data_IF_270110041405
#
_entry.id   IF_270110041405
#
_cell.length_a   1.000
_cell.length_b   1.000
_cell.length_c   1.000
_cell.angle_alpha   90.00
_cell.angle_beta   90.00
_cell.angle_gamma   90.00
#
_symmetry.space_group_name_H-M   'P 1'
#
loop_
_entity.id
_entity.type
_entity.pdbx_description
1 polymer ?
#
# COMPACT_ATOMS: atom_id res chain seq x y z
N UNK A 1 2.81 -6.41 -1.66
CA UNK A 1 3.14 -6.86 -0.54
C UNK A 1 2.23 -8.27 0.23
N UNK A 2 0.96 -8.23 0.03
CA UNK A 2 0.23 -9.54 0.47
C UNK A 2 0.45 -10.54 -1.01
N UNK A 3 -0.04 -10.21 -2.33
CA UNK A 3 0.33 -10.98 -3.40
C UNK A 3 1.44 -11.13 -3.46
N UNK A 4 2.81 -10.78 -2.85
CA UNK A 4 4.08 -10.72 -3.38
C UNK A 4 4.76 -10.18 -4.57
N UNK A 5 3.87 -9.14 -4.83
CA UNK A 5 4.50 -8.15 -6.46
C UNK A 5 3.50 -9.01 -7.42
N UNK A 6 2.17 -9.88 -7.53
CA UNK A 6 2.02 -10.68 -8.27
C UNK A 6 0.29 -9.70 -8.57
N UNK A 7 0.11 -8.59 -8.04
CA UNK A 7 -0.70 -7.53 -7.86
C UNK A 7 0.26 -6.48 -7.77
N UNK A 8 -0.17 -5.29 -8.92
CA UNK A 8 0.39 -4.09 -9.00
C UNK A 8 -0.60 -3.17 -8.28
N UNK A 9 -0.20 -2.70 -7.47
CA UNK A 9 -1.12 -0.81 -7.04
C UNK A 9 -0.46 -0.01 -7.59
N UNK A 10 -1.25 0.64 -8.41
CA UNK A 10 -0.05 1.88 -9.46
C UNK A 10 -1.02 3.08 -9.08
N UNK A 11 -0.03 4.38 -9.70
CA UNK A 11 -0.07 5.58 -9.28
C UNK A 11 -1.51 6.07 -9.97
N UNK A 12 -2.09 6.76 -9.34
CA UNK A 12 -2.93 7.44 -9.93
C UNK A 12 -3.27 8.96 -9.77
N UNK A 13 -3.66 9.61 -10.51
CA UNK A 13 -4.22 11.09 -9.90
C UNK A 13 -5.32 11.59 -10.98
N UNK A 14 -6.06 12.56 -10.58
CA UNK A 14 -6.61 13.26 -11.45
C UNK A 14 -6.42 15.23 -11.94
N UNK A 15 -6.56 15.22 -13.01
CA UNK A 15 -6.93 16.19 -13.52
C UNK A 15 -7.63 17.42 -13.02
N UNK A 16 -7.51 18.67 -13.08
CA UNK A 16 -8.49 19.36 -12.92
C UNK A 16 -8.73 19.44 -14.35
N UNK A 17 -10.35 20.40 -14.17
CA UNK A 17 -10.66 21.27 -15.34
C UNK A 17 -11.25 22.00 -15.31
N UNK A 18 -11.18 23.25 -16.52
CA UNK A 18 -11.93 24.89 -16.30
C UNK A 18 -13.39 24.70 -16.70
N UNK A 19 -14.47 23.64 -17.32
CA UNK A 19 -15.44 23.13 -17.63
C UNK A 19 -16.32 23.22 -16.34
N UNK A 20 -16.07 23.01 -15.23
CA UNK A 20 -17.30 22.56 -14.12
C UNK A 20 -16.80 21.63 -12.92
N UNK A 21 -18.03 21.93 -12.31
CA UNK A 21 -17.22 20.40 -10.80
C UNK A 21 -17.50 19.13 -10.99
N UNK A 22 -15.86 18.51 -10.90
CA UNK A 22 -16.17 16.81 -11.03
C UNK A 22 -16.34 16.49 -9.83
N UNK A 23 -17.12 16.11 -9.82
CA UNK A 23 -17.87 14.68 -8.24
C UNK A 23 -17.03 13.12 -7.97
N UNK A 24 -16.90 13.16 -7.38
CA UNK A 24 -16.16 11.68 -7.26
C UNK A 24 -16.52 11.13 -6.00
N UNK A 25 -16.87 9.72 -5.55
CA UNK A 25 -16.92 9.22 -3.94
C UNK A 25 -15.67 8.17 -3.95
N UNK A 26 -14.73 8.00 -3.28
CA UNK A 26 -14.13 7.15 -3.35
C UNK A 26 -14.86 6.05 -1.73
N UNK A 27 -14.34 4.81 -2.29
CA UNK A 27 -14.21 3.89 -1.02
C UNK A 27 -13.52 2.98 -0.79
N UNK A 28 -12.84 3.20 0.05
CA UNK A 28 -11.29 2.13 0.54
C UNK A 28 -11.85 0.79 1.64
N UNK A 29 -11.59 0.14 1.22
CA UNK A 29 -12.21 -1.43 1.78
C UNK A 29 -10.67 -2.06 2.44
N UNK A 30 -10.48 -1.49 3.86
CA UNK A 30 -9.19 -1.59 4.82
C UNK A 30 -9.68 -2.84 6.03
N UNK A 31 -8.50 -4.07 5.78
CA UNK A 31 -9.11 -5.10 6.74
C UNK A 31 -8.71 -4.32 8.39
N UNK A 32 -8.54 -3.58 8.83
CA UNK A 32 -8.20 -2.48 10.16
C UNK A 32 -8.73 -0.95 9.56
N UNK A 33 -8.21 -0.13 10.81
CA UNK A 33 -8.67 0.99 10.81
C UNK A 33 -7.23 1.91 10.27
N UNK A 34 -7.63 3.46 10.24
CA UNK A 34 -6.60 3.89 9.98
C UNK A 34 -5.66 4.43 10.90
N UNK A 35 -5.93 4.17 11.96
CA UNK A 35 -5.03 4.43 13.62
C UNK A 35 -4.24 3.14 13.71
N UNK A 36 -3.89 1.96 13.54
CA UNK A 36 -3.25 0.69 13.12
C UNK A 36 -3.45 0.09 15.28
N UNK A 37 -4.51 0.61 15.11
CA UNK A 37 -5.12 0.15 16.89
C UNK A 37 -5.23 -1.48 17.02
N UNK A 38 -4.82 -2.25 16.29
CA UNK A 38 -4.55 -4.17 16.04
C UNK A 38 -2.92 -4.28 15.37
N UNK A 39 -2.30 -4.67 16.62
CA UNK A 39 -1.37 -5.14 16.15
C UNK A 39 -0.95 -6.37 14.95
N UNK A 40 -1.33 -5.96 13.82
CA UNK A 40 -1.08 -7.17 12.22
C UNK A 40 0.30 -6.72 11.88
N UNK A 41 0.84 -8.12 11.52
CA UNK A 41 2.05 -7.48 10.56
C UNK A 41 1.45 -8.24 8.97
N UNK A 42 1.84 -7.87 8.26
CA UNK A 42 1.31 -8.02 6.91
C UNK A 42 3.08 -8.35 6.08
N UNK A 43 3.15 -9.44 5.18
CA UNK A 43 3.77 -9.74 4.63
C UNK A 43 3.70 -10.22 3.36
N UNK A 44 4.05 -11.03 2.29
CA UNK A 44 4.05 -11.59 1.56
C UNK A 44 3.19 -13.19 2.24
N UNK A 45 1.67 -13.76 1.38
CA UNK A 45 1.07 -14.88 1.84
C UNK A 45 2.17 -15.99 1.53
N UNK A 46 2.10 -17.09 2.80
CA UNK A 46 2.88 -17.92 2.39
C UNK A 46 2.72 -18.76 1.86
N UNK A 47 1.70 -19.20 1.26
CA UNK A 47 1.22 -20.02 0.09
C UNK A 47 1.18 -19.61 -1.33
N UNK A 48 2.35 -18.28 -1.27
CA UNK A 48 2.44 -17.82 -2.53
C UNK A 48 4.09 -17.95 -2.77
N UNK A 49 4.88 -17.99 -1.78
CA UNK A 49 6.24 -17.99 -1.84
C UNK A 49 6.86 -19.33 -2.03
N UNK A 50 7.50 -19.67 -3.08
CA UNK A 50 8.50 -20.33 -3.55
C UNK A 50 9.84 -20.33 -3.34
N UNK A 51 10.93 -21.35 -3.72
CA UNK A 51 12.36 -21.06 -3.87
C UNK A 51 11.96 -20.24 -5.54
N UNK A 52 11.30 -20.47 -6.67
CA UNK A 52 10.89 -19.46 -7.56
C UNK A 52 10.40 -18.45 -7.72
N UNK A 53 9.60 -18.01 -6.45
CA UNK A 53 8.91 -16.68 -6.34
C UNK A 53 9.17 -16.55 -4.68
N UNK A 54 10.64 -15.99 -4.14
CA UNK A 54 11.18 -15.86 -2.83
C UNK A 54 10.39 -14.29 -2.88
N UNK A 55 10.68 -14.39 -1.21
CA UNK A 55 9.72 -12.88 -0.31
C UNK A 55 10.57 -11.62 -0.99
N UNK A 56 9.26 -11.08 -1.51
CA UNK A 56 9.92 -9.50 -2.02
C UNK A 56 9.45 -8.44 -0.66
N UNK A 57 9.00 -8.63 0.15
CA UNK A 57 9.15 -7.74 1.41
C UNK A 57 9.62 -8.53 2.27
N UNK A 58 9.56 -7.93 3.56
CA UNK A 58 9.56 -8.57 4.88
C UNK A 58 8.12 -8.52 5.64
N UNK A 59 7.89 -9.13 6.83
CA UNK A 59 7.03 -8.43 7.83
C UNK A 59 6.85 -7.27 8.41
N UNK A 60 5.36 -6.45 7.39
CA UNK A 60 5.57 -5.31 8.06
C UNK A 60 4.40 -4.89 8.91
N UNK A 61 4.71 -3.97 10.23
CA UNK A 61 3.72 -3.64 11.02
C UNK A 61 2.71 -2.47 9.99
N UNK A 62 1.79 -2.41 10.12
CA UNK A 62 0.66 -1.96 9.86
C UNK A 62 0.77 -0.26 10.09
N UNK A 63 0.91 0.14 11.13
CA UNK A 63 1.18 1.12 11.80
C UNK A 63 2.46 1.68 11.53
N UNK A 64 4.12 1.02 11.27
CA UNK A 64 5.02 1.43 10.97
C UNK A 64 5.05 1.71 9.04
N UNK A 65 4.41 1.20 8.58
CA UNK A 65 3.66 1.74 7.24
C UNK A 65 3.14 3.26 6.85
N UNK A 66 1.84 3.10 8.04
CA UNK A 66 0.56 4.42 7.92
C UNK A 66 1.60 5.41 8.25
N UNK A 67 2.65 5.40 9.42
CA UNK A 67 3.75 6.58 9.72
C UNK A 67 4.45 7.18 8.71
N UNK A 68 4.91 5.99 8.06
CA UNK A 68 5.36 6.29 6.88
C UNK A 68 5.03 6.81 5.37
N UNK A 69 3.65 6.52 5.14
CA UNK A 69 3.27 6.58 4.13
C UNK A 69 2.40 8.31 4.41
N UNK A 70 1.72 8.58 5.61
CA UNK A 70 1.50 9.75 5.42
C UNK A 70 2.37 10.94 6.35
N UNK A 71 3.73 10.58 6.32
CA UNK A 71 4.93 11.25 6.93
C UNK A 71 5.89 11.67 5.68
N UNK A 72 5.87 10.99 4.19
CA UNK A 72 6.34 10.58 2.91
C UNK A 72 5.53 11.82 2.29
N UNK A 73 4.52 11.26 1.99
CA UNK A 73 3.45 12.67 1.16
C UNK A 73 3.75 11.90 -0.45
N UNK A 74 3.26 13.17 -1.56
CA UNK A 74 3.32 12.95 -2.49
C UNK A 74 4.46 13.13 -3.19
N UNK A 75 5.40 12.55 -3.56
CA UNK A 75 6.88 12.51 -3.61
C UNK A 75 7.30 11.68 -5.08
N UNK A 76 6.33 11.20 -5.57
CA UNK A 76 6.43 10.30 -6.78
C UNK A 76 7.14 8.49 -6.85
N UNK A 77 7.42 8.49 -5.48
CA UNK A 77 8.19 7.08 -4.68
C UNK A 77 7.24 5.74 -4.86
N UNK A 78 7.82 4.90 -4.43
CA UNK A 78 6.63 4.01 -3.91
C UNK A 78 6.73 3.67 -1.97
N UNK A 79 5.82 4.36 -1.54
CA UNK A 79 5.14 3.89 -0.48
C UNK A 79 6.19 2.71 0.54
N UNK A 80 5.98 1.46 -0.89
CA UNK A 80 6.34 0.56 -0.14
C UNK A 80 8.08 0.05 -0.36
N UNK A 81 9.04 0.89 -0.80
CA UNK A 81 10.33 0.84 -1.04
C UNK A 81 11.15 0.28 0.28
N UNK A 82 11.15 0.60 1.51
CA UNK A 82 11.90 0.38 2.60
C UNK A 82 11.37 -0.53 3.25
N UNK A 83 10.11 -1.11 2.96
CA UNK A 83 9.73 -3.02 3.01
C UNK A 83 10.68 -3.80 2.25
N UNK A 84 10.84 -3.31 1.28
CA UNK A 84 11.38 -4.42 0.23
C UNK A 84 12.56 -5.35 0.88
N UNK A 85 13.02 -6.63 0.93
CA UNK A 85 13.97 -7.29 1.23
C UNK A 85 15.10 -6.85 0.28
#
# INVERSE_FOLDING_TARGET
VLSNDKFISVNHRVLSKSEGPRISVASFFRAQDMMGNASRFYGPIPELISEENPPVYRNIDLKEYMDYYIGKGLNGTSALTPFRI
#
